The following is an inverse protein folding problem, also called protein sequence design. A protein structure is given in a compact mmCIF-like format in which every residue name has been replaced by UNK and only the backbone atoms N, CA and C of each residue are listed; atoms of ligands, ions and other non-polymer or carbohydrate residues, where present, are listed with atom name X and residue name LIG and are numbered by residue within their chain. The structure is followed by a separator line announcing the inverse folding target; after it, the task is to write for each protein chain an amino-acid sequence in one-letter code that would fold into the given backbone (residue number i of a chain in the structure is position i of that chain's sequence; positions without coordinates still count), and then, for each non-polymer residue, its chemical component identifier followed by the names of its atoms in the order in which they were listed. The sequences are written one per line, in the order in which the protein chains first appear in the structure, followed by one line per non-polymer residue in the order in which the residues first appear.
data_IF_028456693815
#
_entry.id   IF_028456693815
#
_cell.length_a   1.000
_cell.length_b   1.000
_cell.length_c   1.000
_cell.angle_alpha   90.00
_cell.angle_beta   90.00
_cell.angle_gamma   90.00
#
_symmetry.space_group_name_H-M   'P 1'
#
loop_
_entity.id
_entity.type
_entity.pdbx_description
1 polymer ?
#
# COMPACT_ATOMS: atom_id res chain seq x y z
N UNK A 1 41.13 -22.16 -32.19
CA UNK A 1 39.91 -22.01 -31.97
C UNK A 1 39.37 -22.34 -30.41
N UNK A 2 40.23 -21.83 -29.42
CA UNK A 2 39.51 -21.54 -27.88
C UNK A 2 39.56 -20.15 -27.55
N UNK A 3 40.36 -19.06 -28.25
CA UNK A 3 40.17 -18.29 -27.26
C UNK A 3 39.17 -16.94 -28.04
N UNK A 4 38.07 -17.49 -28.67
CA UNK A 4 36.99 -16.17 -29.29
C UNK A 4 35.74 -17.49 -28.62
N UNK A 5 35.97 -18.27 -27.97
CA UNK A 5 34.87 -18.43 -26.95
C UNK A 5 34.56 -17.82 -25.34
N UNK A 6 35.77 -17.41 -25.20
CA UNK A 6 36.05 -16.97 -23.83
C UNK A 6 35.89 -14.79 -23.50
N UNK A 7 36.40 -14.35 -24.95
CA UNK A 7 35.93 -13.49 -25.28
C UNK A 7 33.91 -12.66 -25.30
N UNK A 8 33.36 -13.50 -25.87
CA UNK A 8 32.02 -13.90 -26.43
C UNK A 8 31.39 -13.97 -24.72
N UNK A 9 32.00 -15.17 -24.21
CA UNK A 9 31.12 -15.38 -23.07
C UNK A 9 31.37 -14.34 -21.63
N UNK A 10 32.67 -13.42 -21.72
CA UNK A 10 32.77 -12.36 -21.16
C UNK A 10 32.00 -11.37 -21.32
N UNK A 11 31.70 -10.93 -22.92
CA UNK A 11 30.57 -9.82 -23.17
C UNK A 11 28.98 -9.95 -22.72
N UNK A 12 29.03 -11.45 -22.93
CA UNK A 12 27.37 -11.90 -22.46
C UNK A 12 27.15 -11.42 -20.76
N UNK A 13 28.42 -11.55 -19.97
CA UNK A 13 28.64 -11.39 -18.50
C UNK A 13 28.03 -10.16 -18.57
N UNK A 14 28.97 -9.19 -18.89
CA UNK A 14 29.09 -7.63 -18.43
C UNK A 14 27.22 -7.41 -19.11
N UNK A 15 26.67 -8.01 -20.61
CA UNK A 15 25.58 -7.43 -21.07
C UNK A 15 24.55 -7.73 -19.86
N UNK A 16 24.57 -9.33 -19.61
CA UNK A 16 23.57 -9.70 -18.16
C UNK A 16 23.23 -8.77 -16.90
N UNK A 17 25.16 -8.32 -16.52
CA UNK A 17 24.95 -7.60 -15.13
C UNK A 17 24.23 -6.14 -15.52
N UNK A 18 24.59 -5.34 -16.79
CA UNK A 18 23.88 -4.18 -17.07
C UNK A 18 22.71 -4.25 -17.45
N UNK A 19 21.64 -5.21 -17.53
CA UNK A 19 20.13 -5.36 -17.60
C UNK A 19 19.98 -5.55 -15.87
N UNK A 20 20.21 -4.69 -15.04
CA UNK A 20 19.77 -4.46 -14.10
C UNK A 20 18.35 -4.46 -13.63
N UNK A 21 17.70 -5.00 -12.76
CA UNK A 21 16.30 -5.36 -12.29
C UNK A 21 16.48 -3.72 -11.90
N UNK A 22 14.90 -3.13 -12.62
CA UNK A 22 14.57 -1.72 -11.70
C UNK A 22 13.45 -1.95 -11.12
N UNK A 23 13.43 -1.91 -9.77
CA UNK A 23 12.34 -1.83 -9.09
C UNK A 23 11.76 -1.05 -9.59
N UNK A 24 10.18 -1.27 -9.87
CA UNK A 24 9.32 0.11 -9.88
C UNK A 24 9.08 0.68 -8.72
N UNK A 25 9.14 2.31 -8.33
CA UNK A 25 9.02 3.33 -7.78
C UNK A 25 7.74 4.31 -7.75
N UNK A 26 7.20 3.83 -6.84
CA UNK A 26 5.17 4.44 -6.95
C UNK A 26 5.54 5.57 -6.58
N UNK A 27 4.64 6.47 -6.95
CA UNK A 27 4.24 7.36 -6.72
C UNK A 27 2.53 7.67 -7.02
N UNK A 28 1.49 8.74 -6.80
CA UNK A 28 0.34 9.04 -6.87
C UNK A 28 -0.21 8.77 -7.88
N UNK A 29 0.90 9.02 -9.10
CA UNK A 29 0.56 9.22 -10.67
C UNK A 29 0.47 7.65 -11.15
N UNK A 30 1.35 6.97 -10.71
CA UNK A 30 1.38 5.81 -11.29
C UNK A 30 0.99 4.54 -10.60
N UNK A 31 0.74 4.52 -9.07
CA UNK A 31 -0.32 3.77 -7.97
C UNK A 31 -1.90 3.15 -8.56
N UNK A 32 -1.28 1.83 -9.46
CA UNK A 32 -3.11 1.11 -9.39
C UNK A 32 -4.10 1.50 -8.83
N UNK A 33 -4.85 1.35 -9.35
CA UNK A 33 -6.39 1.40 -8.88
C UNK A 33 -7.04 0.64 -8.59
N UNK A 34 -7.30 -0.05 -7.74
CA UNK A 34 -7.82 -1.25 -7.06
C UNK A 34 -9.62 -0.65 -7.52
N UNK A 35 -10.00 -0.03 -7.48
CA UNK A 35 -11.58 0.46 -7.38
C UNK A 35 -11.91 0.93 -8.87
N UNK A 36 -11.16 0.94 -10.02
CA UNK A 36 -11.55 1.37 -11.18
C UNK A 36 -11.18 0.69 -12.15
N UNK A 37 -11.19 -1.07 -11.81
CA UNK A 37 -10.61 -2.23 -12.86
C UNK A 37 -9.20 -2.53 -12.55
N UNK A 38 -8.31 -1.87 -12.02
CA UNK A 38 -6.84 -1.83 -12.16
C UNK A 38 -6.61 -3.09 -10.64
N UNK A 39 -7.82 -3.99 -10.20
CA UNK A 39 -7.58 -4.87 -8.82
C UNK A 39 -6.27 -5.89 -9.03
N UNK A 40 -6.41 -6.05 -10.46
CA UNK A 40 -4.99 -7.70 -10.65
C UNK A 40 -3.59 -7.05 -10.91
N UNK A 41 -3.36 -5.79 -10.67
CA UNK A 41 -2.41 -5.24 -10.74
C UNK A 41 -1.75 -4.99 -9.13
N UNK A 42 -3.40 -4.70 -8.22
CA UNK A 42 -3.21 -4.87 -7.02
C UNK A 42 -3.22 -6.09 -6.50
N UNK A 43 -2.80 -7.28 -6.80
CA UNK A 43 -2.70 -8.69 -7.08
C UNK A 43 -4.28 -9.16 -5.93
N UNK A 44 -5.43 -8.92 -6.49
CA UNK A 44 -6.49 -8.67 -5.83
C UNK A 44 -7.66 -9.77 -7.31
N UNK A 45 -8.16 -10.69 -6.83
CA UNK A 45 -9.33 -10.56 -7.66
C UNK A 45 -10.32 -10.14 -8.10
N UNK A 46 -11.01 -9.30 -7.36
CA UNK A 46 -11.97 -8.42 -7.56
C UNK A 46 -11.68 -6.99 -6.79
N UNK A 47 -12.51 -5.95 -7.70
CA UNK A 47 -12.64 -5.00 -7.10
C UNK A 47 -12.60 -4.47 -5.81
N UNK A 48 -11.47 -3.96 -4.85
CA UNK A 48 -11.00 -4.03 -3.87
C UNK A 48 -10.78 -2.13 -3.55
N UNK A 49 -11.07 -2.39 -1.87
CA UNK A 49 -10.24 -0.44 -1.36
C UNK A 49 -8.57 -0.70 -1.46
N UNK A 50 -8.44 -2.26 -0.96
CA UNK A 50 -7.08 -2.43 -0.81
C UNK A 50 -6.12 -2.43 -2.11
N UNK A 51 -4.49 -2.16 -2.32
CA UNK A 51 -3.64 -2.23 -3.22
C UNK A 51 -2.38 -2.56 -3.03
N UNK A 52 -1.94 -3.63 -3.07
CA UNK A 52 -0.59 -4.25 -2.93
C UNK A 52 0.15 -4.87 -4.34
N UNK A 53 0.59 -3.87 -4.89
CA UNK A 53 1.25 -4.04 -6.40
C UNK A 53 2.27 -5.00 -6.22
N UNK A 54 3.49 -4.62 -5.40
CA UNK A 54 4.67 -5.97 -4.84
C UNK A 54 4.43 -6.47 -3.95
N UNK A 55 3.09 -6.90 -3.41
CA UNK A 55 3.30 -8.14 -2.39
C UNK A 55 3.80 -8.20 -1.61
N UNK A 56 3.58 -6.91 -0.66
CA UNK A 56 4.31 -6.60 0.35
C UNK A 56 3.64 -8.03 1.73
N UNK A 57 1.87 -7.70 1.56
CA UNK A 57 1.43 -8.38 2.10
C UNK A 57 1.14 -10.42 1.54
N UNK A 58 0.13 -10.86 2.50
CA UNK A 58 -0.19 -12.34 1.87
C UNK A 58 -1.20 -12.17 1.07
N UNK A 59 -2.06 -12.78 0.47
CA UNK A 59 -3.11 -13.04 -0.55
C UNK A 59 -4.57 -12.91 0.92
N UNK A 60 -3.94 -13.49 1.99
CA UNK A 60 -4.98 -14.06 2.78
C UNK A 60 -5.27 -12.61 3.61
N UNK A 61 -4.03 -11.81 3.87
CA UNK A 61 -4.07 -10.48 4.49
C UNK A 61 -4.44 -9.23 4.00
N UNK A 62 -4.29 -9.08 2.75
CA UNK A 62 -5.15 -8.64 1.86
C UNK A 62 -6.51 -8.70 1.72
N UNK A 63 -7.03 -9.58 1.56
CA UNK A 63 -8.58 -9.97 1.75
C UNK A 63 -8.96 -9.17 3.30
N UNK A 64 -8.34 -9.73 4.14
CA UNK A 64 -8.92 -9.24 5.62
C UNK A 64 -8.53 -8.10 5.50
N UNK A 65 -7.84 -7.79 5.18
CA UNK A 65 -8.28 -5.74 5.22
C UNK A 65 -9.00 -5.02 4.61
N UNK A 66 -9.11 -5.59 3.54
CA UNK A 66 -10.50 -5.17 2.38
C UNK A 66 -11.67 -5.04 2.90
N UNK A 67 -12.03 -6.51 3.76
CA UNK A 67 -13.08 -6.63 4.36
C UNK A 67 -13.18 -5.75 5.82
N UNK A 68 -12.38 -5.73 6.39
CA UNK A 68 -12.09 -4.33 7.61
C UNK A 68 -12.56 -3.52 6.78
N UNK A 69 -11.73 -2.87 5.35
CA UNK A 69 -12.49 -1.23 5.02
C UNK A 69 -13.62 -1.09 5.06
N UNK A 70 -14.29 -2.45 3.90
CA UNK A 70 -15.48 -2.39 3.55
C UNK A 70 -16.81 -2.28 4.70
N UNK A 71 -16.02 -2.96 5.81
CA UNK A 71 -16.70 -3.03 7.41
C UNK A 71 -16.75 -1.20 7.41
N UNK A 72 -16.28 -0.84 8.01
CA UNK A 72 -15.99 0.40 8.44
C UNK A 72 -16.80 1.61 7.43
N UNK A 73 -16.88 1.42 6.01
CA UNK A 73 -17.79 2.20 5.21
C UNK A 73 -19.66 1.85 5.83
N UNK A 74 -19.65 0.38 6.07
CA UNK A 74 -21.02 -0.17 6.33
C UNK A 74 -21.27 0.29 7.90
N UNK A 75 -20.09 0.82 8.49
CA UNK A 75 -20.56 0.54 10.39
C UNK A 75 -20.94 2.38 10.36
N UNK A 76 -19.81 3.19 9.25
CA UNK A 76 -20.15 5.12 9.70
C UNK A 76 -20.64 5.50 8.57
N UNK A 77 -22.13 3.90 8.22
CA UNK A 77 -23.08 4.78 7.51
C UNK A 77 -24.43 5.50 8.40
N UNK A 78 -24.42 6.77 7.96
CA UNK A 78 -25.44 7.43 8.18
C UNK A 78 -27.10 7.37 7.41
N UNK A 79 -27.54 6.41 7.55
CA UNK A 79 -28.95 6.42 5.82
C UNK A 79 -29.85 7.51 6.47
N UNK A 80 -30.17 7.89 7.24
CA UNK A 80 -30.50 9.08 7.63
C UNK A 80 -30.34 10.82 6.91
N UNK A 81 -28.98 10.84 7.39
CA UNK A 81 -28.47 11.98 6.36
C UNK A 81 -28.55 12.80 5.44
N UNK A 82 -28.47 14.28 5.58
CA UNK A 82 -28.35 15.03 4.52
C UNK A 82 -28.11 15.09 3.09
N UNK A 83 -26.82 14.70 2.98
CA UNK A 83 -26.05 14.62 1.95
C UNK A 83 -26.08 13.14 1.70
N UNK A 84 -25.76 12.89 0.79
CA UNK A 84 -25.61 11.41 -0.29
C UNK A 84 -24.16 11.27 0.08
N UNK A 85 -23.11 11.66 0.61
CA UNK A 85 -21.67 11.53 0.84
C UNK A 85 -22.28 10.93 2.75
N UNK A 86 -22.80 11.63 3.38
CA UNK A 86 -22.97 11.56 4.64
C UNK A 86 -23.52 10.22 5.10
N UNK A 87 -24.43 9.64 3.57
CA UNK A 87 -25.54 8.77 3.48
C UNK A 87 -24.92 7.11 3.19
N UNK A 88 -23.76 7.34 2.84
CA UNK A 88 -22.60 6.17 2.06
C UNK A 88 -21.75 5.84 3.33
N UNK A 89 -21.49 6.78 4.20
CA UNK A 89 -20.31 6.45 5.04
C UNK A 89 -19.02 6.96 4.99
N UNK A 90 -17.66 6.62 5.51
CA UNK A 90 -16.61 6.84 5.52
C UNK A 90 -15.74 5.62 4.37
N UNK A 91 -15.78 5.73 3.39
CA UNK A 91 -14.84 4.69 2.80
C UNK A 91 -13.30 5.09 2.81
N UNK A 92 -12.92 4.10 3.40
CA UNK A 92 -11.39 4.14 3.77
C UNK A 92 -10.60 3.42 2.44
N UNK A 93 -9.69 3.82 1.95
CA UNK A 93 -8.55 3.27 0.78
C UNK A 93 -7.31 2.82 1.68
N UNK A 94 -6.55 1.58 1.42
CA UNK A 94 -4.76 1.42 1.45
C UNK A 94 -4.82 0.78 0.57
N UNK A 95 -3.14 1.62 0.16
CA UNK A 95 -2.24 1.69 -0.88
C UNK A 95 -0.97 0.80 -0.10
N UNK A 96 -0.04 -0.07 -0.15
CA UNK A 96 0.81 -1.02 0.26
C UNK A 96 2.04 -0.75 -1.20
N UNK A 97 3.33 -0.72 -0.52
CA UNK A 97 4.20 -0.59 -1.61
C UNK A 97 6.11 -0.40 -0.88
N UNK A 98 6.37 -1.06 -1.70
CA UNK A 98 8.24 -1.31 -0.61
C UNK A 98 8.61 0.09 -1.41
N UNK A 99 8.47 0.49 -2.41
CA UNK A 99 9.12 1.77 -3.27
C UNK A 99 8.84 2.84 -3.36
N UNK A 100 8.59 3.77 -2.61
CA UNK A 100 7.57 5.24 -3.03
C UNK A 100 8.45 6.28 -3.36
N UNK A 101 8.75 6.65 -4.51
CA UNK A 101 9.27 8.44 -4.66
C UNK A 101 8.93 9.54 -3.54
N UNK A 102 9.41 10.02 -3.20
CA UNK A 102 9.21 11.26 -2.65
C UNK A 102 8.80 11.42 -1.28
N UNK A 103 8.98 10.43 -0.72
CA UNK A 103 8.36 10.54 1.04
C UNK A 103 10.37 10.78 1.52
N UNK A 104 10.08 11.71 2.26
CA UNK A 104 11.30 12.47 3.83
C UNK A 104 11.76 11.42 3.95
N UNK A 105 13.25 11.93 3.65
CA UNK A 105 14.33 10.97 4.47
C UNK A 105 14.77 11.12 6.08
N UNK A 106 14.05 10.60 6.34
CA UNK A 106 14.64 10.28 8.20
C UNK A 106 13.93 9.35 8.15
N UNK A 107 14.94 8.02 8.95
CA UNK A 107 14.64 6.12 9.24
C UNK A 107 14.91 5.54 7.90
N UNK A 108 16.06 5.37 7.48
CA UNK A 108 16.48 4.49 7.11
C UNK A 108 16.56 2.68 7.41
N UNK A 109 15.50 1.90 7.63
CA UNK A 109 15.52 0.72 7.28
C UNK A 109 14.30 -0.01 6.56
N UNK A 110 13.76 -0.36 5.61
CA UNK A 110 12.24 -0.55 4.96
C UNK A 110 11.49 0.48 4.93
N UNK A 111 11.12 1.39 3.63
CA UNK A 111 10.54 2.42 3.47
C UNK A 111 9.27 2.02 3.21
N UNK A 112 8.65 1.52 5.00
CA UNK A 112 7.10 1.59 4.71
C UNK A 112 6.28 3.15 5.25
N UNK A 113 5.80 3.67 4.23
CA UNK A 113 5.23 5.22 4.62
C UNK A 113 3.97 5.27 4.76
N UNK A 114 3.37 5.61 5.54
CA UNK A 114 2.59 5.66 5.32
C UNK A 114 1.24 6.94 5.04
N UNK A 115 0.43 7.29 4.29
CA UNK A 115 0.00 8.56 4.05
C UNK A 115 -1.77 8.68 4.09
N UNK A 116 -2.46 9.87 4.81
CA UNK A 116 -3.93 9.60 4.97
C UNK A 116 -4.17 10.84 4.02
N UNK A 117 -4.45 10.33 2.73
CA UNK A 117 -5.79 11.40 2.38
C UNK A 117 -6.50 11.42 2.67
N UNK A 118 -7.58 12.60 2.79
CA UNK A 118 -8.66 12.85 3.76
C UNK A 118 -9.23 14.28 2.77
N UNK A 119 -11.07 14.03 2.73
CA UNK A 119 -11.93 15.41 2.03
C UNK A 119 -11.94 15.92 3.51
N UNK A 120 -11.74 17.49 3.43
CA UNK A 120 -11.81 18.34 4.47
C UNK A 120 -13.00 18.15 5.24
N UNK A 121 -14.47 17.39 4.97
CA UNK A 121 -15.26 17.09 5.66
C UNK A 121 -14.81 15.98 6.33
N UNK A 122 -14.19 15.54 6.22
CA UNK A 122 -14.12 13.96 7.35
C UNK A 122 -13.35 14.58 8.85
N UNK A 123 -14.31 14.06 10.15
CA UNK A 123 -13.32 15.04 11.18
C UNK A 123 -12.26 14.68 12.27
N UNK A 124 -11.38 13.36 11.29
CA UNK A 124 -10.48 12.58 11.95
C UNK A 124 -9.29 13.71 12.46
N UNK A 125 -8.53 14.08 12.60
CA UNK A 125 -6.98 15.02 12.62
C UNK A 125 -5.94 14.15 12.19
N UNK A 126 -5.34 14.57 11.34
CA UNK A 126 -4.34 14.09 10.91
C UNK A 126 -2.81 13.47 12.26
N UNK A 127 -2.78 14.44 12.90
CA UNK A 127 -2.15 14.08 14.51
C UNK A 127 -2.49 12.51 14.99
N UNK A 128 -4.06 12.51 15.36
CA UNK A 128 -4.30 11.20 15.97
C UNK A 128 -4.27 10.32 15.17
N UNK A 129 -3.75 9.89 13.82
CA UNK A 129 -3.57 9.37 13.11
C UNK A 129 -1.69 8.92 12.78
N UNK A 130 -1.40 9.84 12.80
CA UNK A 130 0.24 9.60 13.08
C UNK A 130 0.27 9.18 14.32
N UNK A 131 -0.20 9.58 14.90
CA UNK A 131 -0.15 8.90 16.59
C UNK A 131 -0.16 7.24 16.51
N UNK A 132 -1.35 6.92 16.24
CA UNK A 132 -1.96 5.74 15.89
C UNK A 132 -1.15 4.83 15.35
N UNK A 133 -0.32 5.06 14.24
CA UNK A 133 0.85 4.75 13.55
C UNK A 133 1.83 4.25 14.13
N UNK A 134 2.40 5.50 14.69
CA UNK A 134 3.88 5.36 15.38
C UNK A 134 3.84 4.24 16.89
N UNK A 135 2.33 4.03 17.13
CA UNK A 135 2.17 3.05 18.21
C UNK A 135 3.13 1.64 17.81
N UNK A 136 2.21 1.51 15.97
CA UNK A 136 2.13 0.27 15.52
C UNK A 136 3.51 -0.09 14.74
N UNK A 137 4.66 0.86 14.89
CA UNK A 137 5.67 0.88 14.26
C UNK A 137 6.75 -0.71 14.28
N UNK A 138 6.80 -0.65 15.80
CA UNK A 138 7.27 -2.41 16.03
C UNK A 138 7.26 -3.12 15.05
N UNK A 139 5.20 -3.38 15.59
CA UNK A 139 4.40 -4.30 14.40
C UNK A 139 4.58 -4.29 12.70
N UNK A 140 4.94 -3.13 12.06
CA UNK A 140 5.85 -2.85 10.78
C UNK A 140 6.76 -3.48 11.10
N UNK A 141 7.83 -3.03 11.86
CA UNK A 141 9.22 -3.30 11.86
C UNK A 141 9.68 -5.12 12.24
N UNK A 142 8.62 -5.46 12.72
CA UNK A 142 8.97 -7.04 12.50
C UNK A 142 7.90 -8.07 11.78
N UNK A 143 7.79 -7.00 10.71
CA UNK A 143 6.84 -7.58 9.17
C UNK A 143 5.13 -8.12 9.86
N UNK A 144 5.10 -7.79 10.74
CA UNK A 144 3.67 -7.90 11.27
C UNK A 144 2.50 -7.15 10.88
N UNK A 145 2.23 -6.94 9.51
CA UNK A 145 1.57 -5.84 8.62
C UNK A 145 -0.11 -5.90 9.20
N UNK A 146 -0.19 -7.16 9.33
CA UNK A 146 -2.28 -7.36 9.77
C UNK A 146 -2.17 -7.13 10.22
N UNK A 147 -1.42 -7.35 11.57
CA UNK A 147 -1.55 -6.76 12.93
C UNK A 147 -1.54 -5.57 13.01
N UNK A 148 -0.34 -4.82 12.67
CA UNK A 148 -0.29 -3.36 12.65
C UNK A 148 -1.86 -2.77 12.02
N UNK A 149 -1.90 -2.82 10.89
CA UNK A 149 -2.93 -2.19 9.86
C UNK A 149 -4.55 -2.30 10.75
N UNK A 150 -5.17 -3.69 11.34
CA UNK A 150 -5.48 -4.07 12.00
C UNK A 150 -6.17 -3.24 13.38
N UNK A 151 -5.14 -3.17 13.77
CA UNK A 151 -4.97 -2.04 15.51
C UNK A 151 -5.08 -0.77 15.05
N UNK A 152 -4.72 -0.55 13.74
CA UNK A 152 -4.97 1.20 13.13
C UNK A 152 -6.39 1.22 13.01
N UNK A 153 -6.96 0.54 12.27
CA UNK A 153 -8.17 0.18 11.92
C UNK A 153 -9.41 0.32 13.21
N UNK A 154 -8.77 -0.64 14.46
CA UNK A 154 -9.84 -0.33 15.70
C UNK A 154 -9.56 0.76 16.32
N UNK A 155 -8.32 1.57 16.15
CA UNK A 155 -8.10 2.92 17.40
C UNK A 155 -8.40 4.15 16.36
N UNK A 156 -8.66 4.43 15.10
CA UNK A 156 -9.25 4.82 14.97
C UNK A 156 -10.85 5.25 14.35
N UNK A 157 -11.49 4.23 15.19
CA UNK A 157 -12.88 4.59 15.08
C UNK A 157 -13.14 3.56 16.54
#
# INVERSE_FOLDING_TARGET
MQSLISETMRWLILFLLAVGCRAEEWDAYNFPNPTAGEFRECKMKTTANICDPDGVLSEQARYRLDHDLKQLESRTRQDHARTFCDKKGVTAAMAVARHVKGGSTEVSTDDMKFWVARDDRVPVYADEFTEIFNQQKSLFQQNQYQQALTNIMQKTW
#
